data_IF_965136895522
#
_entry.id   IF_965136895522
#
_cell.length_a   1.000
_cell.length_b   1.000
_cell.length_c   1.000
_cell.angle_alpha   90.00
_cell.angle_beta   90.00
_cell.angle_gamma   90.00
#
_symmetry.space_group_name_H-M   'P 1'
#
loop_
_entity.id
_entity.type
_entity.pdbx_description
1 polymer ?
#
# COMPACT_ATOMS: atom_id res chain seq x y z
N UNK A 1 2.51 9.05 6.00
CA UNK A 1 2.39 10.41 5.41
C UNK A 1 3.78 10.52 6.14
N UNK A 2 4.54 11.99 5.65
CA UNK A 2 5.94 12.59 6.28
C UNK A 2 5.62 13.23 7.67
N UNK A 3 6.84 12.96 8.26
CA UNK A 3 6.98 13.65 9.68
C UNK A 3 7.38 15.27 9.25
N UNK A 4 6.36 16.28 9.91
CA UNK A 4 6.61 17.78 9.88
C UNK A 4 8.27 18.06 10.07
N UNK A 5 8.37 17.29 11.19
CA UNK A 5 10.46 18.09 11.33
C UNK A 5 10.85 17.49 10.50
N UNK A 6 10.46 16.30 9.29
CA UNK A 6 10.68 15.83 7.98
C UNK A 6 11.05 17.25 7.48
N UNK A 7 9.99 17.78 7.60
CA UNK A 7 9.17 18.53 6.00
C UNK A 7 9.95 19.50 6.28
N UNK A 8 10.45 20.24 7.91
CA UNK A 8 10.94 21.14 8.15
C UNK A 8 12.89 21.12 8.07
N UNK A 9 13.13 20.14 8.26
CA UNK A 9 14.19 20.44 7.96
C UNK A 9 14.96 19.92 6.57
N UNK A 10 14.46 19.32 5.73
CA UNK A 10 14.71 18.92 4.59
C UNK A 10 13.95 19.54 3.56
N UNK A 11 13.30 20.93 3.57
CA UNK A 11 12.11 21.64 2.61
C UNK A 11 12.55 21.43 1.55
N UNK A 12 13.67 21.98 0.90
CA UNK A 12 14.44 22.04 -0.48
C UNK A 12 14.44 20.64 -0.78
N UNK A 13 14.68 19.65 -0.39
CA UNK A 13 14.82 18.51 -1.01
C UNK A 13 13.40 18.11 -1.47
N UNK A 14 12.53 17.78 -0.71
CA UNK A 14 10.99 17.56 -0.43
C UNK A 14 10.39 18.74 -1.88
N UNK A 15 10.69 19.51 -1.53
CA UNK A 15 9.88 20.06 -2.85
C UNK A 15 10.58 19.73 -3.93
N UNK A 16 12.22 19.58 -4.18
CA UNK A 16 12.55 19.03 -5.63
C UNK A 16 11.64 17.93 -5.32
N UNK A 17 11.51 16.77 -4.73
CA UNK A 17 11.00 15.26 -4.94
C UNK A 17 9.54 15.72 -5.07
N UNK A 18 9.33 16.32 -4.63
CA UNK A 18 7.56 16.56 -5.02
C UNK A 18 7.35 17.54 -6.42
N UNK A 19 8.48 18.28 -7.09
CA UNK A 19 8.31 18.26 -8.54
C UNK A 19 8.77 17.16 -9.39
N UNK A 20 9.53 16.54 -8.92
CA UNK A 20 10.94 15.04 -9.77
C UNK A 20 8.65 14.14 -10.05
N UNK A 21 7.94 14.39 -8.83
CA UNK A 21 6.58 13.59 -9.12
C UNK A 21 5.27 14.37 -9.65
N UNK A 22 5.82 15.65 -10.22
CA UNK A 22 4.96 16.43 -11.13
C UNK A 22 3.63 17.36 -10.05
N UNK A 23 3.72 16.65 -8.34
CA UNK A 23 3.30 17.32 -7.54
C UNK A 23 2.66 18.96 -8.15
N UNK A 24 1.58 19.57 -8.23
CA UNK A 24 1.15 21.00 -8.14
C UNK A 24 1.17 21.28 -7.09
N UNK A 25 0.73 20.70 -5.88
CA UNK A 25 0.15 21.79 -4.77
C UNK A 25 1.31 21.93 -3.67
N UNK A 26 2.68 22.13 -4.07
CA UNK A 26 3.76 22.62 -3.37
C UNK A 26 3.57 23.63 -2.06
N UNK A 27 3.05 23.94 -2.15
CA UNK A 27 2.28 25.23 -1.23
C UNK A 27 1.99 24.31 0.32
N UNK A 28 1.21 22.80 0.38
CA UNK A 28 1.33 22.31 1.32
C UNK A 28 1.96 21.77 1.98
N UNK A 29 3.47 22.28 1.91
CA UNK A 29 4.54 22.00 2.63
C UNK A 29 4.75 22.98 3.87
N UNK A 30 4.47 24.20 2.97
CA UNK A 30 4.61 25.44 4.21
C UNK A 30 3.29 25.58 4.95
N UNK A 31 1.92 25.30 4.57
CA UNK A 31 0.86 25.18 5.38
C UNK A 31 1.32 23.59 6.30
N UNK A 32 1.66 22.34 6.10
CA UNK A 32 1.84 21.78 7.32
C UNK A 32 2.82 22.05 8.32
N UNK A 33 3.70 23.01 7.84
CA UNK A 33 5.12 23.58 8.87
C UNK A 33 4.25 24.44 9.86
N UNK A 34 3.57 25.72 9.30
CA UNK A 34 3.08 26.99 9.81
C UNK A 34 1.54 25.95 10.73
N UNK A 35 0.33 25.04 10.57
CA UNK A 35 0.19 24.59 11.29
C UNK A 35 0.73 23.68 12.75
N UNK A 36 1.28 23.13 12.19
CA UNK A 36 2.71 22.92 13.40
C UNK A 36 3.22 23.67 14.23
N UNK A 37 3.23 24.69 13.88
CA UNK A 37 3.66 26.02 14.69
C UNK A 37 2.39 26.29 15.27
N UNK A 38 1.54 26.48 14.95
CA UNK A 38 0.34 27.17 15.64
C UNK A 38 -0.23 25.82 16.68
N UNK A 39 0.02 24.67 16.52
CA UNK A 39 -0.17 23.33 17.13
C UNK A 39 0.80 23.40 18.04
N UNK A 40 2.17 23.81 18.13
CA UNK A 40 3.40 23.91 19.27
C UNK A 40 2.95 24.93 20.43
N UNK A 41 2.34 26.08 19.33
CA UNK A 41 2.05 27.35 20.22
C UNK A 41 0.64 26.91 21.41
N UNK A 42 -0.44 26.31 20.90
CA UNK A 42 -1.29 26.06 21.55
C UNK A 42 -1.13 25.25 22.55
N UNK A 43 0.05 24.09 21.93
CA UNK A 43 0.11 23.26 23.05
C UNK A 43 0.82 23.89 24.55
N UNK A 44 1.22 24.75 23.84
CA UNK A 44 2.37 25.55 25.34
C UNK A 44 1.50 26.27 26.03
N UNK A 45 0.51 26.96 25.57
CA UNK A 45 -0.34 27.66 25.85
C UNK A 45 -1.27 26.67 26.82
N UNK A 46 -1.52 26.00 26.71
CA UNK A 46 -2.14 24.72 26.75
C UNK A 46 -1.57 24.66 28.30
N UNK A 47 -0.54 23.83 28.73
CA UNK A 47 0.72 22.85 29.18
C UNK A 47 1.21 24.19 30.31
N UNK A 48 0.91 25.71 29.42
CA UNK A 48 1.35 26.45 30.60
C UNK A 48 -0.18 27.23 31.78
N UNK A 49 -1.40 27.09 31.32
CA UNK A 49 -2.12 27.06 31.59
C UNK A 49 -2.61 25.50 32.56
N UNK A 50 -2.08 24.48 32.41
CA UNK A 50 -2.50 23.29 33.24
C UNK A 50 -1.83 23.77 34.37
N UNK A 51 -0.32 23.94 33.92
CA UNK A 51 0.76 23.84 35.56
C UNK A 51 0.27 24.93 36.49
N UNK A 52 -0.45 26.19 36.57
CA UNK A 52 -0.39 27.16 36.98
C UNK A 52 -2.18 26.83 37.73
N UNK A 53 -2.86 25.88 36.79
CA UNK A 53 -3.68 25.62 37.86
C UNK A 53 -3.44 25.04 38.89
N UNK A 54 -2.89 23.34 38.46
CA UNK A 54 -2.54 22.99 39.49
C UNK A 54 -1.53 23.35 40.55
N UNK A 55 -0.73 24.86 40.22
CA UNK A 55 -0.32 25.50 41.38
C UNK A 55 -1.17 26.15 42.47
N UNK A 56 -1.95 27.24 42.04
CA UNK A 56 -3.40 27.69 42.67
C UNK A 56 -4.22 26.47 42.93
N UNK A 57 -4.06 24.97 42.67
CA UNK A 57 -5.28 24.45 43.23
C UNK A 57 -4.61 23.84 44.59
N UNK A 58 -2.82 23.52 44.45
CA UNK A 58 -2.51 23.64 45.96
C UNK A 58 -2.08 24.28 46.87
N UNK A 59 -2.77 26.14 46.51
CA UNK A 59 -2.19 26.81 47.49
C UNK A 59 -3.92 27.38 48.02
N UNK A 60 -4.74 26.55 47.32
CA UNK A 60 -6.02 26.56 47.83
C UNK A 60 -6.37 25.84 49.08
N UNK A 61 -5.54 24.46 48.95
CA UNK A 61 -5.24 23.66 49.89
C UNK A 61 -5.14 24.15 51.33
N UNK A 62 -3.72 25.14 51.05
CA UNK A 62 -3.07 26.02 51.89
C UNK A 62 -4.34 27.06 52.75
N UNK A 63 -4.32 27.81 51.90
CA UNK A 63 -5.29 29.10 52.02
C UNK A 63 -6.69 28.68 52.98
N UNK A 64 -6.95 27.11 52.70
CA UNK A 64 -8.21 26.74 53.63
C UNK A 64 -7.83 25.75 54.94
N UNK A 65 -6.40 25.56 55.10
CA UNK A 65 -5.63 25.03 56.06
C UNK A 65 -5.74 25.81 57.27
N UNK A 66 -4.96 26.99 56.76
CA UNK A 66 -4.81 28.33 57.40
C UNK A 66 -6.23 29.48 57.60
N UNK A 67 -7.02 28.88 57.62
CA UNK A 67 -8.45 29.80 57.72
C UNK A 67 -8.25 30.89 57.40
N UNK A 68 -8.13 31.24 55.82
CA UNK A 68 -7.95 32.17 55.14
C UNK A 68 -9.41 32.52 53.77
N UNK A 69 -10.13 32.62 54.15
CA UNK A 69 -11.26 31.72 53.46
C UNK A 69 -11.55 32.61 52.25
N UNK A 70 -11.74 34.11 52.36
CA UNK A 70 -11.68 34.76 51.47
C UNK A 70 -10.45 34.61 50.14
N UNK A 71 -9.50 34.74 50.32
CA UNK A 71 -8.20 34.33 49.48
C UNK A 71 -8.30 32.90 49.03
N UNK A 72 -8.88 32.40 49.45
CA UNK A 72 -9.54 30.41 49.02
C UNK A 72 -10.22 30.70 47.98
N UNK A 73 -11.39 31.79 47.92
CA UNK A 73 -12.41 31.91 47.36
C UNK A 73 -11.79 32.24 45.98
N UNK A 74 -11.15 33.30 46.27
CA UNK A 74 -10.74 34.18 44.90
C UNK A 74 -9.48 32.93 44.18
N UNK A 75 -9.07 32.35 44.69
CA UNK A 75 -8.31 31.31 43.90
C UNK A 75 -8.67 30.51 43.90
N UNK A 76 -9.91 29.26 44.09
CA UNK A 76 -11.32 29.22 43.06
C UNK A 76 -11.43 29.98 42.03
N UNK A 77 -11.87 31.11 42.19
CA UNK A 77 -12.60 31.88 41.32
C UNK A 77 -11.49 31.81 40.13
N UNK A 78 -9.72 32.10 40.10
CA UNK A 78 -9.10 31.62 39.33
C UNK A 78 -9.10 30.60 38.66
N UNK A 79 -9.08 29.50 39.01
CA UNK A 79 -9.06 28.25 38.98
C UNK A 79 -10.32 28.19 38.18
N UNK A 80 -11.77 28.33 38.24
CA UNK A 80 -12.50 27.77 37.29
C UNK A 80 -12.53 28.97 35.85
N UNK A 81 -11.81 30.05 35.86
CA UNK A 81 -11.21 30.84 34.75
C UNK A 81 -10.51 29.86 34.11
N UNK A 82 -9.43 29.47 34.87
CA UNK A 82 -8.17 28.85 33.65
C UNK A 82 -8.92 27.80 33.41
N UNK A 83 -10.06 26.71 33.78
CA UNK A 83 -10.60 25.46 33.50
C UNK A 83 -11.60 25.84 32.24
N UNK A 84 -12.34 27.06 32.42
CA UNK A 84 -12.61 27.49 31.28
C UNK A 84 -11.88 27.51 30.14
N UNK A 85 -11.04 28.45 30.17
CA UNK A 85 -9.84 28.21 29.21
C UNK A 85 -9.02 27.54 28.22
N UNK A 86 -8.80 26.39 29.29
CA UNK A 86 -8.11 25.66 29.11
C UNK A 86 -9.08 24.80 28.17
N UNK A 87 -10.11 24.22 28.36
CA UNK A 87 -11.36 23.35 27.36
C UNK A 87 -10.79 24.40 25.98
N UNK A 88 -11.33 25.78 25.75
CA UNK A 88 -11.10 26.41 24.89
C UNK A 88 -9.76 25.85 23.86
N UNK A 89 -8.55 26.06 25.10
CA UNK A 89 -7.33 25.39 24.43
C UNK A 89 -7.64 24.39 23.74
N UNK A 90 -7.69 23.38 24.39
CA UNK A 90 -8.12 21.60 24.16
C UNK A 90 -8.92 21.61 22.64
N UNK A 91 -9.74 22.28 22.74
CA UNK A 91 -10.86 22.57 21.27
C UNK A 91 -9.93 22.69 20.37
N UNK A 92 -9.12 23.84 20.54
CA UNK A 92 -8.75 24.78 19.57
C UNK A 92 -7.41 23.67 18.95
N UNK A 93 -6.56 23.16 19.65
CA UNK A 93 -5.66 22.29 19.57
C UNK A 93 -6.24 21.11 18.93
N UNK A 94 -7.29 20.63 18.92
CA UNK A 94 -7.90 19.30 18.66
C UNK A 94 -8.21 19.63 17.06
N UNK A 95 -8.57 20.81 16.51
CA UNK A 95 -8.73 21.15 15.59
C UNK A 95 -7.77 21.36 14.51
N UNK A 96 -7.03 22.04 15.20
CA UNK A 96 -5.47 22.38 14.33
C UNK A 96 -4.44 21.10 14.24
N UNK A 97 -4.65 19.61 14.90
CA UNK A 97 -4.13 18.90 14.74
C UNK A 97 -5.34 17.96 13.99
N UNK A 98 -6.43 18.28 13.66
CA UNK A 98 -6.97 17.44 12.42
C UNK A 98 -6.68 18.08 10.97
N UNK A 99 -6.75 19.86 10.83
CA UNK A 99 -6.46 20.52 10.36
C UNK A 99 -4.80 19.89 9.62
N UNK A 100 -3.97 20.18 10.45
CA UNK A 100 -2.69 19.78 10.06
C UNK A 100 -2.86 18.10 9.19
N UNK A 101 -3.06 17.01 10.15
CA UNK A 101 -3.21 15.98 9.28
C UNK A 101 -4.11 15.33 8.06
N UNK A 102 -4.87 16.32 8.13
CA UNK A 102 -5.75 16.54 6.92
C UNK A 102 -5.12 17.05 5.87
N UNK A 103 -4.08 18.36 5.73
CA UNK A 103 -2.45 18.46 5.28
C UNK A 103 -1.65 17.10 4.59
N UNK A 104 -1.26 16.88 5.90
CA UNK A 104 -0.31 15.89 5.65
C UNK A 104 -0.79 14.65 4.66
N UNK A 105 -2.26 14.48 4.65
CA UNK A 105 -2.79 13.50 4.15
C UNK A 105 -2.61 13.62 2.14
N UNK A 106 -2.45 14.65 1.94
CA UNK A 106 -2.44 15.29 0.88
C UNK A 106 -0.94 15.26 0.15
N UNK A 107 0.02 15.36 1.15
CA UNK A 107 1.37 15.72 0.82
C UNK A 107 1.66 13.98 0.16
N UNK A 108 2.36 13.22 -1.15
CA UNK A 108 2.70 12.58 -1.49
C UNK A 108 4.14 11.52 -0.82
N UNK A 109 4.35 10.76 -0.96
CA UNK A 109 6.21 10.57 -0.08
C UNK A 109 7.01 10.94 -1.62
N UNK A 110 8.48 11.42 -0.59
CA UNK A 110 9.67 12.10 -1.07
C UNK A 110 9.93 11.12 -2.15
N UNK A 111 10.24 10.90 -3.82
CA UNK A 111 10.63 9.83 -4.06
C UNK A 111 12.22 9.93 -3.67
N UNK A 112 12.98 8.50 -3.85
CA UNK A 112 14.40 8.36 -3.62
C UNK A 112 14.98 9.13 -4.59
N UNK A 113 16.31 8.99 -4.03
CA UNK A 113 17.42 9.89 -5.21
C UNK A 113 17.29 9.07 -6.53
N UNK A 114 17.12 7.97 -6.75
CA UNK A 114 17.69 7.01 -8.34
C UNK A 114 16.58 7.53 -8.96
N UNK A 115 15.18 7.72 -8.33
CA UNK A 115 14.04 7.91 -9.36
C UNK A 115 14.24 9.11 -10.21
N UNK A 116 13.91 8.71 -11.36
CA UNK A 116 13.83 10.30 -12.36
C UNK A 116 12.44 11.09 -12.26
N UNK A 117 12.70 12.11 -12.61
CA UNK A 117 11.67 12.93 -13.30
C UNK A 117 10.78 12.21 -14.13
N UNK A 118 9.09 12.45 -13.91
CA UNK A 118 8.27 11.97 -15.18
C UNK A 118 7.13 12.78 -14.81
N UNK A 119 6.36 12.41 -15.72
CA UNK A 119 4.93 12.74 -15.88
C UNK A 119 4.02 11.30 -15.70
N UNK A 120 4.47 10.41 -16.50
CA UNK A 120 3.51 9.34 -16.53
C UNK A 120 4.31 8.06 -17.02
N UNK A 121 3.66 6.98 -17.14
CA UNK A 121 4.48 5.11 -17.55
C UNK A 121 5.82 5.60 -18.77
N UNK A 122 5.05 6.47 -19.55
CA UNK A 122 5.91 6.50 -20.53
C UNK A 122 7.91 7.55 -20.56
N UNK A 123 7.67 7.74 -18.85
CA UNK A 123 8.40 8.01 -18.28
C UNK A 123 9.53 7.34 -17.53
N UNK A 124 8.58 6.14 -17.58
CA UNK A 124 9.77 4.89 -16.43
C UNK A 124 10.78 4.70 -17.29
N UNK A 125 12.09 3.90 -16.72
CA UNK A 125 13.02 3.46 -16.89
C UNK A 125 12.97 2.22 -17.47
N UNK A 126 13.34 1.69 -18.36
CA UNK A 126 13.37 0.16 -18.16
C UNK A 126 14.96 -0.72 -17.88
N UNK A 127 15.38 -1.24 -16.60
CA UNK A 127 16.39 -1.79 -16.19
C UNK A 127 16.57 -3.03 -15.90
N UNK A 128 15.68 -3.64 -17.23
CA UNK A 128 16.03 -5.33 -17.29
C UNK A 128 15.09 -5.65 -18.31
N UNK A 129 15.54 -6.50 -19.31
CA UNK A 129 14.85 -6.60 -20.16
C UNK A 129 15.10 -8.17 -20.85
N UNK A 130 14.17 -9.43 -20.69
CA UNK A 130 15.01 -10.75 -21.02
C UNK A 130 14.94 -10.56 -22.52
N UNK A 131 16.28 -11.02 -22.99
CA UNK A 131 16.45 -11.57 -24.60
C UNK A 131 15.39 -11.53 -25.67
N UNK A 132 14.61 -12.38 -25.71
CA UNK A 132 13.91 -13.20 -26.89
C UNK A 132 12.47 -12.67 -26.62
N UNK A 133 12.09 -12.08 -27.00
CA UNK A 133 10.27 -11.74 -27.21
C UNK A 133 10.07 -12.23 -28.63
N UNK A 134 9.83 -13.39 -28.68
CA UNK A 134 9.19 -13.94 -29.93
C UNK A 134 8.12 -14.03 -29.84
N UNK A 135 7.40 -13.12 -31.12
CA UNK A 135 5.84 -13.22 -31.47
C UNK A 135 5.53 -14.61 -31.41
N UNK A 136 4.47 -15.20 -31.49
CA UNK A 136 4.12 -16.43 -32.05
C UNK A 136 3.41 -16.79 -33.61
N UNK A 137 4.11 -15.42 -34.08
CA UNK A 137 3.83 -14.91 -35.75
C UNK A 137 1.90 -14.47 -35.78
N UNK A 138 1.64 -14.31 -36.96
CA UNK A 138 0.19 -14.62 -37.56
C UNK A 138 -0.37 -15.51 -37.16
N UNK A 139 -1.47 -15.46 -36.30
CA UNK A 139 -2.62 -17.00 -36.01
C UNK A 139 -2.52 -16.96 -34.08
N UNK A 140 -1.69 -16.34 -33.35
CA UNK A 140 -1.81 -16.21 -31.90
C UNK A 140 -2.75 -16.02 -31.77
N UNK A 141 -3.37 -16.91 -30.72
CA UNK A 141 -4.72 -16.77 -30.12
C UNK A 141 -4.81 -16.22 -28.91
N UNK A 142 -5.49 -15.25 -28.75
CA UNK A 142 -5.71 -14.04 -27.44
C UNK A 142 -6.22 -15.07 -26.48
N UNK A 143 -5.98 -14.56 -24.89
CA UNK A 143 -6.03 -15.94 -23.24
C UNK A 143 -7.69 -15.54 -23.23
N UNK A 144 -8.64 -14.95 -24.02
CA UNK A 144 -9.87 -14.92 -23.85
C UNK A 144 -10.37 -16.07 -24.81
N UNK A 145 -9.80 -16.16 -26.41
CA UNK A 145 -10.25 -17.08 -27.08
C UNK A 145 -10.16 -18.25 -26.77
N UNK A 146 -8.96 -18.27 -25.99
CA UNK A 146 -8.39 -19.53 -25.56
C UNK A 146 -9.11 -19.91 -24.67
N UNK A 147 -9.22 -19.21 -23.23
CA UNK A 147 -10.31 -19.46 -22.34
C UNK A 147 -11.68 -20.18 -23.05
N UNK A 148 -12.08 -19.47 -23.97
CA UNK A 148 -13.69 -19.98 -24.03
C UNK A 148 -12.91 -21.28 -25.23
N UNK A 149 -12.30 -21.95 -25.95
CA UNK A 149 -12.01 -22.76 -27.10
C UNK A 149 -11.90 -23.58 -26.10
N UNK A 150 -10.72 -23.83 -24.72
CA UNK A 150 -11.13 -25.28 -23.71
C UNK A 150 -11.63 -25.17 -22.82
N UNK A 151 -12.78 -23.93 -22.11
CA UNK A 151 -13.44 -24.29 -21.08
C UNK A 151 -12.91 -23.93 -19.70
N UNK A 152 -12.11 -22.84 -19.96
CA UNK A 152 -11.20 -22.63 -18.59
C UNK A 152 -11.99 -21.51 -17.97
N UNK A 153 -12.32 -20.45 -18.71
CA UNK A 153 -13.11 -19.20 -17.81
C UNK A 153 -14.29 -18.51 -18.89
N UNK A 154 -15.52 -17.93 -17.79
CA UNK A 154 -16.93 -17.78 -18.48
C UNK A 154 -16.81 -16.64 -18.19
N UNK A 155 -16.51 -15.22 -19.03
CA UNK A 155 -17.01 -14.13 -18.64
C UNK A 155 -18.46 -13.63 -18.66
N UNK A 156 -18.98 -14.22 -19.38
CA UNK A 156 -20.70 -14.14 -19.31
C UNK A 156 -21.21 -14.37 -18.29
N UNK A 157 -21.08 -15.76 -17.95
CA UNK A 157 -21.31 -16.25 -16.64
C UNK A 157 -21.23 -15.04 -15.34
N UNK A 158 -19.75 -14.57 -15.32
CA UNK A 158 -19.53 -13.51 -14.54
C UNK A 158 -20.41 -12.13 -14.93
N UNK A 159 -21.06 -11.32 -16.01
CA UNK A 159 -21.45 -10.60 -15.58
C UNK A 159 -22.89 -10.83 -15.55
N UNK A 160 -23.11 -12.19 -15.75
CA UNK A 160 -24.77 -12.42 -15.52
C UNK A 160 -24.64 -12.42 -13.78
N UNK A 161 -23.53 -12.63 -12.87
CA UNK A 161 -23.46 -13.04 -11.56
C UNK A 161 -22.93 -11.55 -10.61
N UNK A 162 -22.74 -10.82 -11.43
CA UNK A 162 -21.71 -9.61 -10.43
C UNK A 162 -21.67 -8.16 -11.57
N UNK A 163 -21.51 -8.42 -12.56
CA UNK A 163 -20.98 -7.77 -13.77
C UNK A 163 -19.97 -8.02 -14.29
N UNK A 164 -19.64 -6.84 -15.13
CA UNK A 164 -18.33 -6.96 -15.80
C UNK A 164 -16.93 -6.85 -15.19
N UNK A 165 -15.74 -7.65 -15.58
CA UNK A 165 -14.95 -7.57 -14.34
C UNK A 165 -14.55 -9.10 -13.44
N UNK A 166 -16.11 -9.73 -13.58
CA UNK A 166 -15.99 -10.63 -12.40
C UNK A 166 -15.75 -11.82 -13.33
N UNK A 167 -14.75 -12.81 -13.71
CA UNK A 167 -14.65 -13.91 -14.60
C UNK A 167 -15.36 -14.96 -13.51
N UNK A 168 -15.63 -16.38 -14.12
CA UNK A 168 -16.13 -17.34 -13.67
C UNK A 168 -15.05 -18.26 -14.33
N UNK A 169 -13.87 -19.12 -13.44
CA UNK A 169 -13.26 -20.38 -14.01
C UNK A 169 -13.83 -21.72 -13.58
N UNK A 170 -13.80 -22.25 -14.63
CA UNK A 170 -13.90 -23.99 -14.90
C UNK A 170 -12.76 -24.44 -14.93
N UNK A 171 -12.92 -25.80 -14.77
CA UNK A 171 -12.28 -27.35 -15.08
C UNK A 171 -11.00 -27.02 -14.54
N UNK A 172 -9.53 -27.04 -15.69
CA UNK A 172 -8.08 -26.98 -15.52
C UNK A 172 -8.31 -25.47 -15.77
N UNK A 173 -9.28 -24.56 -15.91
CA UNK A 173 -8.71 -23.20 -15.54
C UNK A 173 -8.45 -22.64 -14.18
N UNK A 174 -9.50 -23.26 -13.28
CA UNK A 174 -9.98 -23.18 -11.73
C UNK A 174 -8.67 -23.37 -11.04
N UNK A 175 -8.25 -25.42 -11.44
CA UNK A 175 -7.22 -25.50 -11.01
C UNK A 175 -6.03 -24.87 -11.09
N UNK A 176 -5.82 -24.30 -12.75
CA UNK A 176 -4.13 -23.79 -12.91
C UNK A 176 -4.28 -22.61 -11.52
N UNK A 177 -5.62 -21.96 -11.85
CA UNK A 177 -5.56 -20.59 -10.37
C UNK A 177 -4.77 -21.15 -9.02
N UNK A 178 -5.83 -22.10 -8.81
CA UNK A 178 -4.96 -22.96 -7.45
C UNK A 178 -3.72 -23.07 -7.35
N UNK A 179 -3.31 -23.72 -8.64
CA UNK A 179 -1.96 -24.04 -8.22
C UNK A 179 -1.12 -23.34 -8.27
N UNK A 180 -1.57 -22.34 -9.34
CA UNK A 180 -0.72 -20.78 -9.40
C UNK A 180 -0.59 -20.34 -7.94
N UNK A 181 -1.64 -19.61 -7.09
CA UNK A 181 -1.42 -19.55 -5.45
C UNK A 181 -0.76 -20.25 -4.84
N UNK A 182 -0.58 -21.85 -4.65
CA UNK A 182 0.21 -22.72 -4.35
C UNK A 182 1.48 -22.31 -4.49
N UNK A 183 1.90 -22.53 -5.57
CA UNK A 183 2.94 -22.44 -5.86
C UNK A 183 3.60 -21.24 -5.52
N UNK A 184 2.88 -19.95 -5.51
CA UNK A 184 3.65 -18.17 -5.55
C UNK A 184 3.60 -18.46 -3.90
N UNK A 185 2.76 -19.23 -3.03
CA UNK A 185 2.71 -18.94 -1.77
C UNK A 185 4.18 -20.10 -1.23
N UNK A 186 3.99 -21.15 -1.89
CA UNK A 186 5.22 -22.26 -1.29
C UNK A 186 6.88 -21.33 -1.41
N UNK A 187 6.97 -20.89 -2.91
CA UNK A 187 8.25 -20.18 -3.25
C UNK A 187 8.32 -19.09 -2.54
N UNK A 188 7.58 -18.13 -1.62
CA UNK A 188 7.52 -17.34 -0.62
C UNK A 188 8.37 -17.31 0.66
N UNK A 189 7.31 -18.70 1.10
CA UNK A 189 7.70 -19.66 2.39
C UNK A 189 9.15 -19.87 2.18
N UNK A 190 9.10 -20.86 1.40
CA UNK A 190 10.69 -21.25 0.92
C UNK A 190 12.23 -19.87 1.40
N UNK A 191 11.41 -18.95 1.24
CA UNK A 191 12.39 -17.43 0.57
C UNK A 191 11.87 -16.97 2.44
N UNK A 192 11.48 -17.67 3.19
CA UNK A 192 11.53 -17.42 4.79
C UNK A 192 10.38 -16.17 4.86
N UNK A 193 9.46 -15.92 4.48
CA UNK A 193 8.17 -15.33 4.31
C UNK A 193 7.19 -16.14 5.45
N UNK A 194 6.99 -15.70 6.75
CA UNK A 194 6.13 -16.12 7.29
C UNK A 194 4.00 -15.98 6.85
N UNK A 195 3.89 -16.91 6.21
CA UNK A 195 2.00 -17.21 5.63
C UNK A 195 1.40 -16.37 6.93
N UNK A 196 0.65 -15.56 6.09
CA UNK A 196 -0.67 -14.97 7.06
C UNK A 196 -1.73 -14.73 6.36
N UNK A 197 -3.00 -15.14 6.60
CA UNK A 197 -4.15 -15.43 6.46
C UNK A 197 -5.33 -14.40 7.04
N UNK A 198 -4.72 -12.98 6.24
CA UNK A 198 -5.50 -11.85 6.46
C UNK A 198 -7.54 -11.78 6.63
N UNK A 199 -8.14 -10.98 7.23
CA UNK A 199 -9.47 -10.73 6.78
C UNK A 199 -9.35 -10.38 5.35
N UNK A 200 -10.13 -10.00 4.13
CA UNK A 200 -10.61 -9.34 2.78
C UNK A 200 -11.38 -8.41 2.91
N UNK A 201 -11.93 -7.87 4.69
CA UNK A 201 -12.44 -6.48 4.96
C UNK A 201 -11.62 -5.69 5.53
N UNK A 202 -11.40 -4.17 5.61
CA UNK A 202 -10.65 -3.26 6.54
C UNK A 202 -11.69 -2.17 6.80
N UNK A 203 -11.14 -1.45 7.80
CA UNK A 203 -12.02 -0.75 8.34
C UNK A 203 -11.16 0.68 7.89
N UNK A 204 -11.29 2.03 8.05
CA UNK A 204 -11.09 3.21 7.95
C UNK A 204 -9.32 3.09 8.12
N UNK A 205 -9.48 3.12 9.25
CA UNK A 205 -7.75 3.18 10.25
C UNK A 205 -6.72 2.27 9.75
N UNK A 206 -7.70 1.12 8.93
CA UNK A 206 -6.32 0.04 8.19
C UNK A 206 -5.76 1.03 6.72
N UNK A 207 -7.19 1.39 5.95
CA UNK A 207 -6.67 2.26 5.03
C UNK A 207 -5.90 3.36 4.90
N UNK A 208 -5.96 3.95 5.71
CA UNK A 208 -4.88 5.91 6.10
C UNK A 208 -4.17 5.24 6.25
N UNK A 209 -3.73 3.41 7.00
CA UNK A 209 -1.94 3.02 7.64
C UNK A 209 -1.25 2.95 6.51
N UNK A 210 -2.28 2.51 5.55
CA UNK A 210 -0.92 2.22 4.44
C UNK A 210 -1.09 3.27 3.13
N UNK A 211 -1.95 4.02 3.45
CA UNK A 211 -2.25 5.08 2.49
C UNK A 211 -3.04 5.09 1.54
N UNK A 212 -4.22 3.82 1.48
CA UNK A 212 -4.92 3.50 0.15
C UNK A 212 -6.49 4.71 0.82
N UNK A 213 -6.43 5.67 1.55
CA UNK A 213 -7.17 6.37 2.00
C UNK A 213 -6.10 7.72 2.29
N UNK A 214 -7.00 9.09 2.11
CA UNK A 214 -8.20 8.88 1.33
C UNK A 214 -8.21 8.51 0.18
N UNK A 215 -9.43 8.04 -0.83
CA UNK A 215 -9.40 7.71 -2.03
C UNK A 215 -9.15 8.54 -2.76
N UNK A 216 -8.65 9.20 -3.68
CA UNK A 216 -8.44 10.06 -4.65
C UNK A 216 -8.67 9.20 -5.97
N UNK A 217 -8.58 8.09 -6.18
CA UNK A 217 -9.23 7.66 -7.47
C UNK A 217 -10.45 7.01 -7.90
N UNK A 218 -10.90 6.86 -6.34
CA UNK A 218 -12.50 5.44 -6.36
C UNK A 218 -12.26 4.11 -6.35
N UNK A 219 -11.19 4.13 -6.21
CA UNK A 219 -10.71 2.53 -6.17
C UNK A 219 -11.54 1.63 -5.22
N UNK A 220 -11.92 1.95 -4.25
CA UNK A 220 -11.84 1.27 -3.16
C UNK A 220 -14.09 0.79 -3.12
N UNK A 221 -13.67 -0.37 -3.01
CA UNK A 221 -15.53 -0.55 -2.75
C UNK A 221 -15.79 -0.99 -0.75
N UNK A 222 -17.10 0.00 -1.01
CA UNK A 222 -17.57 0.39 0.38
C UNK A 222 -18.51 -0.39 0.39
N UNK A 223 -18.18 -1.35 1.85
CA UNK A 223 -19.80 -2.06 2.21
C UNK A 223 -20.51 -1.49 2.44
N UNK A 224 -21.83 -1.08 2.22
CA UNK A 224 -23.02 0.02 2.66
C UNK A 224 -23.81 -1.31 3.65
N UNK A 225 -24.45 -0.84 4.62
CA UNK A 225 -25.06 -1.03 5.33
C UNK A 225 -24.36 -2.15 6.35
N UNK A 226 -23.23 -2.23 6.61
CA UNK A 226 -22.76 -3.04 7.78
C UNK A 226 -23.36 -2.59 9.23
N UNK A 227 -22.91 -3.75 10.39
CA UNK A 227 -23.58 -3.62 11.20
C UNK A 227 -22.33 -3.04 12.25
N UNK A 228 -21.34 -2.71 11.88
CA UNK A 228 -20.96 -1.17 12.51
C UNK A 228 -20.99 0.07 12.56
N UNK A 229 -20.44 1.15 13.53
CA UNK A 229 -20.59 2.56 13.22
C UNK A 229 -19.38 3.06 12.13
N UNK A 230 -18.18 2.22 11.64
CA UNK A 230 -17.47 2.23 11.07
C UNK A 230 -17.42 2.19 9.28
N UNK A 231 -16.98 2.95 8.54
CA UNK A 231 -16.91 2.49 7.32
C UNK A 231 -15.93 1.61 7.08
N UNK A 232 -16.41 0.50 6.38
CA UNK A 232 -16.00 -0.71 6.42
C UNK A 232 -15.60 -0.89 4.46
N UNK A 233 -14.36 -1.67 4.03
CA UNK A 233 -13.89 -1.41 2.79
C UNK A 233 -13.59 -3.24 2.25
N UNK A 234 -13.90 -3.64 1.28
CA UNK A 234 -13.35 -4.77 0.58
C UNK A 234 -12.10 -4.37 0.05
N UNK A 235 -11.21 -4.89 0.44
CA UNK A 235 -9.73 -5.13 0.26
C UNK A 235 -8.89 -4.82 -1.13
N UNK A 236 -8.33 -3.51 -1.62
CA UNK A 236 -7.64 -3.81 -3.39
C UNK A 236 -6.19 -4.85 -3.12
N UNK A 237 -6.03 -4.49 -2.14
CA UNK A 237 -4.71 -5.91 -1.87
C UNK A 237 -4.44 -6.40 -0.24
N UNK A 238 -3.74 -7.42 -0.07
CA UNK A 238 -3.54 -7.97 1.08
C UNK A 238 -2.26 -7.15 1.75
N UNK A 239 -1.88 -6.36 0.99
CA UNK A 239 -0.87 -4.97 1.85
C UNK A 239 -1.76 -4.37 2.74
N UNK A 240 -2.78 -3.74 2.65
CA UNK A 240 -3.57 -3.20 3.57
C UNK A 240 -3.53 -4.57 4.79
N UNK A 241 -4.27 -5.38 5.11
CA UNK A 241 -4.52 -6.51 5.93
C UNK A 241 -3.57 -6.43 7.01
N UNK A 242 -2.48 -6.98 6.00
CA UNK A 242 -0.60 -7.47 6.68
C UNK A 242 0.24 -6.58 6.96
N UNK A 243 0.13 -5.16 5.92
CA UNK A 243 1.05 -3.92 7.06
C UNK A 243 0.16 -3.56 8.12
N UNK A 244 -0.95 -3.67 8.09
CA UNK A 244 -2.06 -3.09 9.66
C UNK A 244 -1.67 -3.96 10.63
N UNK A 245 -1.51 -5.57 10.32
CA UNK A 245 -0.89 -6.15 11.46
C UNK A 245 0.42 -5.78 12.34
N UNK A 246 0.67 -4.65 12.11
CA UNK A 246 2.11 -3.92 12.83
C UNK A 246 0.99 -2.49 12.98
N UNK A 247 0.18 -2.32 13.16
CA UNK A 247 -0.36 -0.77 13.53
C UNK A 247 -0.33 -0.33 15.11
N UNK A 248 0.13 0.49 15.51
CA UNK A 248 0.22 1.29 17.15
C UNK A 248 1.24 -0.39 17.24
N UNK A 249 2.16 -0.40 16.74
CA UNK A 249 2.87 -1.69 17.61
C UNK A 249 4.21 -0.90 17.74
N UNK A 250 4.98 -1.11 18.98
CA UNK A 250 6.83 -0.73 19.29
C UNK A 250 7.19 -2.11 19.11
N UNK A 251 7.87 -2.73 18.14
CA UNK A 251 8.84 -3.83 17.76
C UNK A 251 10.22 -3.44 18.86
N UNK A 252 10.71 -4.92 19.28
CA UNK A 252 12.27 -4.60 19.54
C UNK A 252 13.17 -4.98 18.59
N UNK A 253 14.71 -4.38 18.53
CA UNK A 253 15.12 -4.03 17.33
C UNK A 253 15.59 -6.12 16.71
N UNK A 254 15.48 -6.64 17.67
CA UNK A 254 15.62 -8.52 17.15
C UNK A 254 14.35 -8.69 16.72
N UNK A 255 13.44 -8.01 16.84
CA UNK A 255 12.52 -8.68 15.77
C UNK A 255 12.26 -8.32 14.48
N UNK A 256 13.09 -7.75 13.49
CA UNK A 256 13.42 -7.09 12.91
C UNK A 256 14.54 -8.07 11.81
N UNK A 257 14.89 -8.21 10.88
CA UNK A 257 13.57 -8.16 10.01
C UNK A 257 12.55 -8.78 9.84
N UNK A 258 11.09 -8.35 9.34
CA UNK A 258 9.52 -8.86 9.20
C UNK A 258 9.67 -9.36 7.92
N UNK A 259 9.05 -10.40 7.73
CA UNK A 259 8.94 -10.69 6.26
C UNK A 259 7.51 -11.49 6.73
N UNK A 260 6.13 -11.35 5.96
CA UNK A 260 4.93 -11.82 5.84
C UNK A 260 4.63 -12.00 4.06
N UNK A 261 3.82 -13.00 3.72
CA UNK A 261 3.13 -13.55 2.52
C UNK A 261 1.34 -13.78 2.98
N UNK A 262 0.68 -13.11 2.23
CA UNK A 262 -0.43 -13.54 2.12
C UNK A 262 -1.28 -13.34 0.86
N UNK A 263 -1.95 -14.85 0.43
CA UNK A 263 -2.74 -14.82 -0.32
C UNK A 263 -4.30 -13.72 -0.06
N UNK A 264 -4.51 -13.20 -0.69
CA UNK A 264 -6.22 -12.83 -1.05
C UNK A 264 -6.85 -12.28 -2.16
N UNK A 265 -8.06 -12.61 -2.10
CA UNK A 265 -9.45 -11.78 -3.30
C UNK A 265 -8.67 -10.14 -3.43
N UNK A 266 -8.42 -9.57 -4.19
CA UNK A 266 -8.30 -8.22 -4.05
C UNK A 266 -9.57 -7.79 -5.21
N UNK A 267 -10.25 -6.71 -4.45
CA UNK A 267 -11.19 -5.74 -4.88
C UNK A 267 -10.84 -4.43 -5.50
N UNK A 268 -11.32 -3.87 -6.80
CA UNK A 268 -10.93 -2.68 -7.21
C UNK A 268 -12.48 -2.37 -8.11
N UNK A 269 -12.64 -1.07 -7.73
CA UNK A 269 -13.57 -0.51 -8.95
C UNK A 269 -13.25 0.05 -10.28
N UNK A 270 -12.19 -0.26 -10.05
CA UNK A 270 -11.35 0.14 -11.77
C UNK A 270 -12.05 1.53 -12.16
N UNK A 271 -12.14 2.40 -11.94
CA UNK A 271 -13.03 3.57 -12.09
C UNK A 271 -12.06 3.92 -13.41
N UNK A 272 -13.13 4.36 -14.21
CA UNK A 272 -12.69 5.30 -15.92
C UNK A 272 -11.79 4.06 -16.80
N UNK A 273 -11.81 2.78 -16.24
CA UNK A 273 -11.27 1.61 -17.06
C UNK A 273 -12.10 1.15 -18.01
N UNK A 274 -12.60 1.56 -19.64
CA UNK A 274 -13.05 0.97 -20.59
C UNK A 274 -12.26 0.77 -21.61
N UNK A 275 -13.23 -0.16 -22.72
CA UNK A 275 -12.70 -0.38 -24.13
C UNK A 275 -11.30 -2.03 -24.46
N UNK A 276 -11.01 -1.91 -25.55
CA UNK A 276 -10.27 -2.61 -25.49
C UNK A 276 -9.10 -3.68 -24.61
N UNK A 277 -8.44 -2.56 -24.16
CA UNK A 277 -7.34 -2.68 -23.16
C UNK A 277 -7.83 -3.38 -22.04
N UNK A 278 -9.41 -3.42 -21.60
CA UNK A 278 -9.51 -4.00 -20.47
C UNK A 278 -10.31 -5.44 -20.19
N UNK A 279 -10.65 -6.16 -21.58
CA UNK A 279 -10.66 -7.10 -22.41
C UNK A 279 -10.03 -8.56 -21.70
N UNK A 280 -11.18 -9.59 -21.32
CA UNK A 280 -10.28 -10.56 -20.40
C UNK A 280 -9.79 -10.94 -19.37
N UNK A 281 -8.65 -11.12 -18.74
CA UNK A 281 -7.94 -10.61 -18.22
C UNK A 281 -7.08 -9.49 -17.67
N UNK A 282 -7.29 -8.58 -18.23
CA UNK A 282 -6.25 -7.46 -18.45
C UNK A 282 -6.73 -6.63 -17.51
N UNK A 283 -8.14 -6.56 -17.22
CA UNK A 283 -8.60 -5.65 -15.90
C UNK A 283 -9.83 -5.92 -15.07
N UNK A 284 -9.67 -6.60 -14.36
CA UNK A 284 -10.99 -7.31 -13.22
C UNK A 284 -11.74 -6.36 -11.82
N UNK A 285 -12.66 -6.79 -11.70
CA UNK A 285 -13.25 -6.28 -10.26
C UNK A 285 -12.70 -6.99 -9.10
N UNK A 286 -12.65 -8.14 -9.63
CA UNK A 286 -12.00 -8.91 -8.32
C UNK A 286 -10.82 -9.88 -9.07
N UNK A 287 -9.98 -9.94 -8.42
CA UNK A 287 -8.76 -10.76 -8.67
C UNK A 287 -7.79 -11.52 -7.51
N UNK A 288 -7.35 -12.44 -7.87
CA UNK A 288 -6.75 -13.31 -7.14
C UNK A 288 -5.18 -12.46 -7.32
N UNK A 289 -4.73 -12.56 -5.72
CA UNK A 289 -3.47 -11.85 -5.73
C UNK A 289 -2.19 -12.33 -4.31
N UNK A 290 -1.14 -12.67 -4.47
CA UNK A 290 -0.75 -13.38 -3.51
C UNK A 290 0.62 -12.01 -3.25
N UNK A 291 0.71 -11.72 -2.28
CA UNK A 291 1.51 -10.60 -1.92
C UNK A 291 2.44 -10.87 -0.23
N UNK A 292 3.50 -9.80 -0.28
CA UNK A 292 4.80 -9.96 0.42
C UNK A 292 5.24 -8.85 0.89
N UNK A 293 5.07 -8.74 2.46
CA UNK A 293 5.67 -7.35 2.82
C UNK A 293 6.51 -7.73 4.13
N UNK A 294 7.56 -6.68 3.65
CA UNK A 294 8.71 -6.21 4.51
C UNK A 294 8.53 -5.46 5.88
N UNK A 295 8.83 -5.32 7.31
CA UNK A 295 9.21 -4.03 7.62
C UNK A 295 10.68 -4.43 7.89
N UNK A 296 11.35 -3.50 7.66
CA UNK A 296 13.01 -3.44 7.96
C UNK A 296 13.30 -2.25 8.84
N UNK A 297 15.05 -2.37 9.17
CA UNK A 297 15.56 -0.90 9.50
C UNK A 297 15.83 -0.12 8.20
N UNK A 298 16.01 1.56 8.62
CA UNK A 298 16.17 1.75 7.65
C UNK A 298 16.91 1.56 6.75
N UNK A 299 18.49 1.66 7.37
CA UNK A 299 19.76 1.31 6.91
C UNK A 299 19.50 0.58 5.67
N UNK A 300 18.81 -0.95 6.23
CA UNK A 300 18.58 -2.03 5.08
C UNK A 300 17.74 -2.14 4.19
N UNK A 301 16.69 -1.25 3.73
CA UNK A 301 15.39 -1.15 3.18
C UNK A 301 15.68 -1.06 1.51
N UNK A 302 16.83 -0.56 0.81
CA UNK A 302 17.18 -0.39 -0.15
C UNK A 302 17.84 -1.48 -0.64
N UNK A 303 18.70 -2.35 -0.03
CA UNK A 303 19.18 -3.43 -0.24
C UNK A 303 18.58 -4.61 -0.15
N UNK A 304 17.00 -4.75 0.66
CA UNK A 304 16.17 -5.63 0.71
C UNK A 304 15.07 -5.22 -0.15
N UNK A 305 14.84 -3.85 -1.08
CA UNK A 305 13.99 -4.06 -2.34
C UNK A 305 14.97 -4.36 -3.28
N UNK A 306 16.22 -4.41 -3.21
CA UNK A 306 16.64 -5.06 -4.59
C UNK A 306 16.54 -6.54 -4.23
N UNK A 307 16.73 -7.21 -2.82
CA UNK A 307 16.30 -8.92 -2.60
C UNK A 307 14.91 -9.15 -3.52
N UNK A 308 14.16 -8.56 -2.80
CA UNK A 308 12.56 -8.61 -3.59
C UNK A 308 12.43 -8.58 -4.66
N UNK A 309 13.31 -7.88 -5.64
CA UNK A 309 13.20 -7.48 -7.10
C UNK A 309 13.94 -8.94 -7.53
N UNK A 310 14.79 -9.66 -6.72
CA UNK A 310 15.27 -10.84 -7.38
C UNK A 310 14.60 -12.16 -7.46
N UNK A 311 13.69 -12.00 -5.81
CA UNK A 311 12.96 -12.76 -5.49
C UNK A 311 11.87 -13.04 -6.82
N UNK A 312 11.30 -11.70 -7.05
CA UNK A 312 10.32 -11.82 -8.29
C UNK A 312 10.49 -12.49 -9.74
N UNK A 313 11.66 -11.89 -9.51
CA UNK A 313 12.64 -12.68 -11.05
C UNK A 313 12.64 -13.97 -11.01
N UNK A 314 13.25 -14.70 -9.81
CA UNK A 314 12.79 -15.77 -9.87
C UNK A 314 11.72 -16.96 -10.05
N UNK A 315 10.66 -16.13 -9.60
CA UNK A 315 8.94 -16.32 -10.10
C UNK A 315 9.22 -16.41 -11.75
N UNK A 316 9.14 -15.41 -12.01
CA UNK A 316 9.32 -15.44 -13.16
C UNK A 316 9.78 -15.95 -14.43
N UNK A 317 10.81 -16.47 -14.11
CA UNK A 317 12.12 -17.33 -14.45
C UNK A 317 11.42 -18.92 -14.51
N UNK A 318 11.07 -18.89 -12.78
CA UNK A 318 10.06 -20.49 -12.74
C UNK A 318 8.87 -20.85 -13.94
N UNK A 319 8.15 -19.36 -14.21
CA UNK A 319 7.04 -19.70 -15.05
C UNK A 319 7.60 -19.61 -16.74
N UNK A 320 8.84 -19.39 -16.63
CA UNK A 320 9.51 -19.68 -18.35
C UNK A 320 8.84 -18.34 -19.02
N UNK A 321 8.31 -17.00 -18.69
CA UNK A 321 7.49 -16.14 -19.43
C UNK A 321 8.68 -14.80 -19.82
N UNK A 322 8.56 -14.20 -21.12
CA UNK A 322 9.22 -13.36 -20.74
C UNK A 322 8.59 -12.12 -20.58
N UNK A 323 10.22 -11.19 -19.52
CA UNK A 323 9.67 -10.49 -18.53
C UNK A 323 10.73 -9.28 -18.76
N UNK A 324 10.23 -7.88 -18.67
CA UNK A 324 10.77 -6.50 -18.34
C UNK A 324 10.98 -6.03 -16.57
N UNK A 325 11.74 -5.57 -16.34
CA UNK A 325 11.47 -4.80 -15.06
C UNK A 325 11.94 -2.86 -16.02
N UNK A 326 10.77 -2.21 -14.83
CA UNK A 326 10.70 -0.64 -15.14
C UNK A 326 10.98 -0.87 -13.89
N UNK A 327 11.90 0.87 -13.53
CA UNK A 327 12.17 1.94 -12.40
C UNK A 327 11.06 2.90 -12.53
N UNK A 328 9.89 2.81 -11.94
CA UNK A 328 8.73 4.02 -12.18
C UNK A 328 9.39 5.53 -12.08
N UNK A 329 9.23 6.64 -12.79
CA UNK A 329 9.36 7.94 -12.42
C UNK A 329 9.12 8.69 -11.42
N UNK A 330 9.08 9.73 -11.00
CA UNK A 330 8.17 10.37 -10.24
C UNK A 330 6.88 10.29 -10.46
N UNK A 331 6.61 10.51 -11.59
CA UNK A 331 4.91 10.68 -11.55
C UNK A 331 3.98 9.78 -11.83
N UNK A 332 4.90 8.45 -11.96
CA UNK A 332 3.66 7.19 -11.90
C UNK A 332 4.24 6.47 -10.54
N UNK A 333 5.31 6.56 -10.10
CA UNK A 333 5.03 6.13 -8.86
C UNK A 333 4.45 6.40 -7.60
N UNK A 334 3.66 5.36 -7.25
CA UNK A 334 2.06 5.23 -6.06
C UNK A 334 2.72 6.68 -5.23
N UNK A 335 1.14 7.30 -4.92
CA UNK A 335 0.93 7.79 -3.83
C UNK A 335 2.18 8.06 -2.94
N UNK A 336 2.08 6.84 -1.91
CA UNK A 336 2.86 6.36 -0.39
C UNK A 336 4.38 5.80 -1.17
N UNK A 337 4.58 5.53 -2.12
CA UNK A 337 6.04 4.83 -2.50
C UNK A 337 6.85 5.84 -2.61
N UNK A 338 8.27 5.40 -2.40
CA UNK A 338 9.82 6.65 -2.73
C UNK A 338 10.47 5.94 -3.03
N UNK A 339 9.77 4.68 -4.19
CA UNK A 339 11.04 3.90 -4.91
C UNK A 339 10.06 2.76 -5.30
N UNK A 340 9.62 2.30 -6.60
CA UNK A 340 9.13 1.08 -7.30
C UNK A 340 9.86 0.62 -8.06
N UNK A 341 9.55 -0.77 -8.27
CA UNK A 341 10.01 -1.56 -9.59
C UNK A 341 8.53 -2.23 -9.76
N UNK A 342 8.21 -2.17 -11.52
CA UNK A 342 7.61 -2.66 -12.05
C UNK A 342 8.09 -3.95 -12.24
N UNK A 343 7.40 -4.97 -12.93
CA UNK A 343 7.33 -6.46 -13.66
C UNK A 343 6.34 -6.48 -14.62
N UNK A 344 7.04 -6.71 -15.98
CA UNK A 344 5.67 -6.91 -16.89
C UNK A 344 5.90 -8.22 -17.78
N UNK A 345 5.08 -8.58 -18.33
CA UNK A 345 5.32 -9.86 -18.83
C UNK A 345 5.51 -9.65 -20.40
N UNK A 346 5.19 -10.41 -21.16
CA UNK A 346 5.67 -10.46 -22.61
C UNK A 346 3.82 -10.83 -23.02
N UNK A 347 2.78 -10.37 -23.42
CA UNK A 347 1.70 -11.12 -23.98
C UNK A 347 1.72 -11.12 -25.73
N UNK A 348 1.91 -12.53 -26.26
CA UNK A 348 2.57 -12.87 -27.75
C UNK A 348 1.35 -12.28 -28.28
N UNK A 349 0.02 -12.64 -27.94
CA UNK A 349 -0.94 -12.63 -28.62
C UNK A 349 -1.70 -11.20 -28.80
N UNK A 350 -1.37 -9.84 -27.75
CA UNK A 350 -1.71 -8.85 -27.70
C UNK A 350 -0.71 -7.98 -28.34
N UNK A 351 0.19 -8.41 -28.08
CA UNK A 351 1.66 -8.17 -28.89
C UNK A 351 2.02 -6.89 -27.77
N UNK A 352 1.98 -6.72 -26.43
CA UNK A 352 2.14 -6.13 -25.49
C UNK A 352 2.51 -6.32 -24.56
N UNK A 353 3.31 -5.65 -23.36
CA UNK A 353 3.56 -5.89 -21.91
C UNK A 353 2.49 -5.84 -20.81
N UNK A 354 2.62 -6.51 -20.31
CA UNK A 354 1.59 -6.60 -18.93
C UNK A 354 2.26 -6.80 -17.89
N UNK A 355 2.06 -5.34 -17.11
CA UNK A 355 2.11 -5.69 -15.62
C UNK A 355 1.89 -6.74 -14.94
N UNK A 356 2.67 -7.57 -14.00
CA UNK A 356 2.30 -8.62 -13.23
C UNK A 356 2.47 -8.36 -11.94
N UNK A 357 3.16 -7.45 -11.51
CA UNK A 357 3.99 -7.38 -10.26
C UNK A 357 4.45 -5.64 -9.85
N UNK A 358 4.44 -5.07 -8.93
CA UNK A 358 5.11 -4.07 -8.41
C UNK A 358 5.86 -4.33 -6.93
N UNK A 359 6.95 -3.88 -7.00
CA UNK A 359 7.68 -3.42 -5.50
C UNK A 359 7.70 -2.51 -5.16
N UNK A 360 7.94 -2.34 -3.99
CA UNK A 360 7.91 -0.28 -3.49
C UNK A 360 8.62 -0.56 -1.97
N UNK A 361 9.13 0.77 -2.07
CA UNK A 361 10.02 0.76 -0.59
C UNK A 361 9.03 2.12 -0.40
N UNK A 362 8.30 1.97 0.97
CA UNK A 362 7.69 3.19 1.29
C UNK A 362 8.55 4.29 2.46
N UNK A 363 9.59 4.04 2.63
CA UNK A 363 10.09 4.14 3.99
C UNK A 363 9.87 4.56 5.29
N UNK A 364 9.65 5.57 5.45
CA UNK A 364 8.66 5.73 7.25
C UNK A 364 7.27 6.22 6.81
N UNK A 365 7.21 6.61 5.39
CA UNK A 365 5.32 6.96 5.20
C UNK A 365 4.37 6.12 5.45
N UNK A 366 4.43 5.07 5.53
CA UNK A 366 3.18 4.00 6.46
C UNK A 366 3.40 3.54 7.48
N UNK A 367 4.66 3.43 8.12
CA UNK A 367 5.15 3.09 9.25
C UNK A 367 4.78 4.73 10.25
N UNK A 368 4.91 5.78 9.68
CA UNK A 368 4.66 7.22 10.27
C UNK A 368 2.86 6.87 10.24
N UNK A 369 2.76 6.59 9.53
CA UNK A 369 0.60 6.59 9.36
C UNK A 369 0.03 5.21 10.62
N UNK A 370 0.66 4.19 10.56
CA UNK A 370 0.62 2.98 11.43
C UNK A 370 1.15 3.19 12.49
N UNK A 371 1.77 4.05 13.25
CA UNK A 371 2.62 4.07 14.73
C UNK A 371 3.53 3.60 15.08
N UNK A 372 4.06 2.38 13.73
CA UNK A 372 4.55 1.43 13.67
C UNK A 372 6.15 1.69 13.82
N UNK A 373 7.24 1.42 15.44
CA UNK A 373 8.49 1.72 15.60
C UNK A 373 8.84 0.28 16.34
N UNK A 374 10.63 0.91 16.38
CA UNK A 374 11.42 -0.08 16.92
C UNK A 374 12.25 0.39 17.89
N UNK A 375 12.61 -0.11 19.08
CA UNK A 375 13.42 0.25 20.10
C UNK A 375 14.83 -0.36 19.71
N UNK A 376 15.80 0.78 19.30
CA UNK A 376 17.29 0.29 19.18
C UNK A 376 17.76 1.63 20.01
N UNK A 377 18.84 0.97 20.97
CA UNK A 377 19.82 1.88 21.67
C UNK A 377 19.09 2.69 22.63
N UNK A 378 17.84 1.92 22.95
CA UNK A 378 17.06 3.35 24.17
C UNK A 378 16.25 4.23 23.42
N UNK A 379 16.63 4.36 22.10
CA UNK A 379 15.51 5.27 21.23
C UNK A 379 14.40 4.48 20.12
N UNK A 380 13.31 5.36 20.34
CA UNK A 380 11.94 4.61 19.05
C UNK A 380 12.35 5.53 17.99
N UNK A 381 12.73 4.35 16.78
CA UNK A 381 12.67 4.97 15.27
C UNK A 381 11.42 4.20 15.17
N UNK A 382 11.12 4.87 13.77
CA UNK A 382 9.74 4.34 12.25
C UNK A 382 10.53 3.14 11.73
N UNK A 383 10.00 2.31 11.52
CA UNK A 383 10.52 0.83 10.27
C UNK A 383 10.46 1.76 8.92
N UNK A 384 11.04 1.30 8.24
CA UNK A 384 10.85 1.43 6.70
C UNK A 384 10.09 -0.06 6.67
N UNK A 385 8.99 0.17 6.01
CA UNK A 385 7.49 -0.37 5.17
C UNK A 385 8.17 -1.10 3.59
N UNK A 386 8.18 -2.16 3.13
CA UNK A 386 8.35 -2.93 1.60
C UNK A 386 6.92 -3.53 1.46
N UNK A 387 6.76 -3.68 0.18
CA UNK A 387 5.99 -4.47 -0.34
C UNK A 387 6.31 -4.87 -1.90
N UNK A 388 5.10 -5.93 -1.93
CA UNK A 388 5.39 -6.55 -3.61
C UNK A 388 4.45 -7.45 -3.79
N UNK A 389 3.53 -7.60 -5.13
CA UNK A 389 2.78 -8.27 -5.74
C UNK A 389 3.67 -9.33 -6.19
N UNK A 390 3.49 -10.70 -5.31
CA UNK A 390 4.40 -12.17 -5.51
C UNK A 390 3.47 -13.27 -5.81
N UNK A 391 2.23 -13.25 -6.86
CA UNK A 391 1.97 -12.02 -8.01
C UNK A 391 0.24 -11.87 -8.05
N UNK A 392 0.55 -10.78 -9.49
CA UNK A 392 -0.79 -10.76 -9.85
C UNK A 392 -1.68 -11.68 -10.71
N UNK A 393 -2.28 -12.61 -10.54
CA UNK A 393 -2.49 -13.94 -10.82
C UNK A 393 -3.28 -14.15 -12.33
N UNK A 394 -4.20 -12.96 -12.54
CA UNK A 394 -4.96 -12.70 -13.77
C UNK A 394 -4.28 -12.65 -15.26
N UNK A 395 -3.20 -11.96 -15.19
CA UNK A 395 -2.44 -11.61 -15.79
C UNK A 395 -1.37 -12.24 -16.59
N UNK A 396 -0.46 -12.96 -15.29
CA UNK A 396 0.05 -13.99 -15.16
C UNK A 396 -0.53 -15.11 -16.20
N UNK A 397 -1.96 -15.88 -15.61
CA UNK A 397 -2.57 -16.72 -16.29
C UNK A 397 -2.71 -16.32 -17.74
N UNK A 398 -3.16 -15.16 -18.30
CA UNK A 398 -3.17 -14.40 -19.17
C UNK A 398 -2.38 -14.44 -20.13
N UNK A 399 -0.84 -14.31 -19.80
CA UNK A 399 0.49 -14.54 -20.23
C UNK A 399 0.91 -16.18 -20.56
N UNK A 400 0.59 -16.90 -19.50
CA UNK A 400 0.91 -17.98 -19.59
C UNK A 400 -0.33 -18.83 -20.43
N UNK A 401 -1.30 -18.63 -20.25
CA UNK A 401 -2.30 -19.17 -21.96
C UNK A 401 -1.97 -18.92 -23.29
N UNK A 402 -1.57 -17.59 -23.30
CA UNK A 402 -0.99 -17.12 -24.83
C UNK A 402 0.24 -17.60 -25.49
N UNK A 403 1.21 -17.10 -24.76
CA UNK A 403 2.92 -18.11 -24.30
C UNK A 403 3.24 -19.45 -24.80
N UNK A 404 2.65 -19.81 -24.02
CA UNK A 404 2.73 -21.50 -24.20
C UNK A 404 1.66 -22.39 -24.88
N UNK A 405 0.78 -21.59 -25.95
CA UNK A 405 -0.20 -22.20 -27.10
C UNK A 405 0.38 -22.91 -28.20
N UNK A 406 -0.07 -24.37 -28.49
CA UNK A 406 1.13 -25.13 -29.54
C UNK A 406 -0.17 -26.18 -30.50
N UNK A 407 -0.21 -26.23 -31.02
CA UNK A 407 -0.95 -26.58 -31.86
C UNK A 407 -1.66 -27.91 -31.01
N UNK A 408 -1.37 -28.59 -30.53
CA UNK A 408 -1.77 -29.90 -29.34
C UNK A 408 -2.66 -29.13 -28.13
N UNK A 409 -2.49 -27.73 -28.17
CA UNK A 409 -3.41 -27.53 -26.57
C UNK A 409 -2.23 -26.00 -26.14
N UNK A 410 -3.01 -26.14 -24.46
CA UNK A 410 -1.15 -25.02 -24.23
C UNK A 410 -0.34 -25.97 -23.07
N UNK A 411 0.70 -25.69 -23.02
CA UNK A 411 1.77 -26.82 -22.38
C UNK A 411 2.18 -25.81 -21.16
N UNK A 412 2.28 -26.18 -19.88
CA UNK A 412 2.45 -25.29 -19.12
C UNK A 412 3.77 -25.34 -18.56
N UNK A 413 4.23 -24.34 -18.51
CA UNK A 413 5.38 -24.74 -17.88
C UNK A 413 5.74 -25.60 -16.51
N UNK A 414 6.91 -26.37 -16.33
CA UNK A 414 7.20 -27.78 -15.52
C UNK A 414 6.62 -27.83 -14.23
N UNK A 415 7.09 -26.55 -13.58
CA UNK A 415 6.87 -26.49 -11.99
C UNK A 415 5.27 -25.83 -11.96
N UNK A 416 4.52 -25.25 -13.11
CA UNK A 416 3.54 -25.06 -12.73
C UNK A 416 2.45 -26.40 -12.89
N UNK A 417 2.77 -27.19 -14.27
CA UNK A 417 2.40 -28.35 -14.44
C UNK A 417 2.47 -29.40 -12.88
N UNK A 418 3.40 -29.49 -12.09
CA UNK A 418 3.68 -29.86 -10.84
C UNK A 418 2.90 -30.07 -9.58
N UNK A 419 2.15 -28.42 -9.60
CA UNK A 419 1.19 -27.66 -8.70
C UNK A 419 -0.05 -28.26 -9.75
N UNK A 420 -0.44 -27.64 -10.91
CA UNK A 420 -1.28 -28.24 -11.13
C UNK A 420 -2.38 -29.97 -11.85
N UNK A 421 -0.87 -30.52 -11.47
CA UNK A 421 -0.95 -32.04 -11.77
C UNK A 421 -1.79 -32.23 -13.51
N UNK A 422 -1.51 -32.11 -14.35
CA UNK A 422 -1.64 -31.88 -15.55
C UNK A 422 -0.33 -31.07 -16.51
N UNK A 423 -0.11 -31.33 -17.56
CA UNK A 423 0.85 -30.81 -18.66
C UNK A 423 0.14 -29.72 -19.76
N UNK A 424 -0.95 -30.19 -19.96
CA UNK A 424 -1.45 -29.84 -21.35
C UNK A 424 -2.67 -29.47 -20.72
N UNK A 425 -2.95 -28.30 -21.72
CA UNK A 425 -4.68 -27.99 -21.60
C UNK A 425 -5.35 -27.95 -23.44
N UNK A 426 -6.15 -29.40 -23.23
CA UNK A 426 -6.30 -29.30 -24.73
C UNK A 426 -7.98 -29.81 -24.32
#
# INVERSE_FOLDING_TARGET
>A
MLQVNFLRENKERVLEGLKKRSFKELDLVDAAINADDERKKLQFELDSQLSEMNKISKEIGILMKDGKKEEAEAAKSKTSQYKESSKELQSQLAETEKALTTILYQIPNVPYEKVVAGVSADDNEIIYESTTVEGLGEGAIPHWELAKKYNLIDFELGVKIAGAGFPVYFGKGARLQRALVQYFLDKNVDAGYLEVNPPHVANEASGYGTGQLPDKEGQMYEIANNTTAETLFLIPTAEVPVTNLYRDVLLDEKDLPIKNTAFSQCYRREAGSYGAHVRGLNRLHQFEKVEIVRLEKPENSYAVLEEMVEHIKSILEDLELPYRILRLCGGDTGFAAAMTYDFEVWSAAQEKWLEVSSVSNFETFQANRLKCRYKSDGKSQLVHTLNGSAMALPRIMAALLENNQTEEGIKLPKKIAEYAKFELIN
#
